data_IF_322909652253
#
_entry.id   IF_322909652253
#
_cell.length_a   1.000
_cell.length_b   1.000
_cell.length_c   1.000
_cell.angle_alpha   90.00
_cell.angle_beta   90.00
_cell.angle_gamma   90.00
#
_symmetry.space_group_name_H-M   'P 1'
#
loop_
_entity.id
_entity.type
_entity.pdbx_description
1 polymer ?
#
# COMPACT_ATOMS: atom_id res chain seq x y z
N UNK A 1 -20.63 -11.90 6.28
CA UNK A 1 -19.58 -11.85 4.80
C UNK A 1 -18.59 -11.95 5.04
N UNK A 2 -17.65 -12.89 4.30
CA UNK A 2 -16.29 -12.24 4.89
C UNK A 2 -15.35 -11.77 3.43
N UNK A 3 -15.04 -10.95 4.03
CA UNK A 3 -14.32 -10.35 3.09
C UNK A 3 -13.73 -10.15 1.69
N UNK A 4 -13.64 -11.07 1.56
CA UNK A 4 -12.97 -12.29 0.09
C UNK A 4 -14.31 -12.32 -0.91
N UNK A 5 -15.50 -12.54 -0.11
CA UNK A 5 -17.03 -12.24 -0.72
C UNK A 5 -17.08 -11.07 -1.40
N UNK A 6 -16.82 -9.91 -0.42
CA UNK A 6 -17.01 -8.80 -1.09
C UNK A 6 -16.35 -7.73 -2.00
N UNK A 7 -15.20 -8.63 -2.21
CA UNK A 7 -14.59 -8.50 -3.49
C UNK A 7 -14.93 -9.14 -4.92
N UNK A 8 -14.74 -10.47 -4.38
CA UNK A 8 -15.58 -11.48 -5.44
C UNK A 8 -16.50 -10.94 -6.05
N UNK A 9 -17.73 -10.32 -5.75
CA UNK A 9 -18.81 -9.99 -5.58
C UNK A 9 -18.49 -8.37 -6.53
N UNK A 10 -17.82 -7.74 -5.74
CA UNK A 10 -17.23 -6.52 -6.61
C UNK A 10 -16.39 -7.00 -8.24
N UNK A 11 -15.64 -8.25 -8.36
CA UNK A 11 -15.37 -8.43 -9.52
C UNK A 11 -16.23 -9.45 -10.69
N UNK A 12 -17.23 -9.92 -9.94
CA UNK A 12 -18.19 -10.32 -10.60
C UNK A 12 -19.72 -9.20 -10.56
N UNK A 13 -19.94 -8.05 -10.48
CA UNK A 13 -20.42 -7.73 -10.42
C UNK A 13 -20.19 -6.36 -11.95
N UNK A 14 -18.36 -6.63 -11.99
CA UNK A 14 -18.21 -5.60 -12.61
C UNK A 14 -18.15 -6.20 -14.16
N UNK A 15 -17.91 -7.58 -13.86
CA UNK A 15 -17.71 -8.60 -15.30
C UNK A 15 -18.79 -8.69 -16.24
N UNK A 16 -20.15 -8.55 -15.04
CA UNK A 16 -21.68 -8.66 -15.06
C UNK A 16 -22.88 -7.45 -15.91
N UNK A 17 -22.00 -6.04 -15.22
CA UNK A 17 -22.48 -4.71 -15.66
C UNK A 17 -21.41 -4.35 -17.25
N UNK A 18 -20.61 -4.98 -17.95
CA UNK A 18 -19.79 -5.36 -18.62
C UNK A 18 -20.32 -5.87 -19.96
N UNK A 19 -21.49 -5.39 -20.18
CA UNK A 19 -21.87 -6.38 -21.97
C UNK A 19 -20.76 -6.08 -23.06
N UNK A 20 -19.39 -5.34 -23.13
CA UNK A 20 -18.55 -5.81 -23.40
C UNK A 20 -17.41 -5.11 -21.95
N UNK A 21 -17.23 -6.31 -21.58
CA UNK A 21 -15.77 -6.13 -21.26
C UNK A 21 -14.46 -4.94 -21.51
N UNK A 22 -14.44 -3.16 -20.72
CA UNK A 22 -13.60 -2.53 -21.28
C UNK A 22 -12.22 -3.54 -21.24
N UNK A 23 -11.87 -3.47 -22.83
CA UNK A 23 -10.27 -3.93 -22.88
C UNK A 23 -9.53 -3.54 -21.89
N UNK A 24 -9.16 -4.06 -21.29
CA UNK A 24 -7.78 -3.71 -20.15
C UNK A 24 -6.57 -3.98 -21.31
N UNK A 25 -6.62 -2.59 -22.01
CA UNK A 25 -5.30 -2.61 -23.22
C UNK A 25 -4.20 -1.43 -22.28
N UNK A 26 -3.68 -2.78 -21.68
CA UNK A 26 -2.21 -2.58 -20.81
C UNK A 26 -1.56 -2.24 -22.29
N UNK A 27 -1.42 -1.27 -22.95
CA UNK A 27 -0.60 -0.37 -23.84
C UNK A 27 0.78 -0.16 -23.28
N UNK A 28 1.75 -0.97 -23.42
CA UNK A 28 3.04 -0.99 -22.68
C UNK A 28 3.93 -0.31 -24.38
N UNK A 29 4.86 0.68 -24.20
CA UNK A 29 5.51 1.13 -25.29
C UNK A 29 5.58 -0.16 -25.95
N UNK A 30 6.97 0.22 -27.25
CA UNK A 30 6.88 -0.87 -27.73
C UNK A 30 7.59 -2.09 -27.68
N UNK A 31 6.63 -2.90 -28.20
CA UNK A 31 6.72 -4.33 -27.93
C UNK A 31 7.96 -5.23 -27.12
N UNK A 32 8.80 -5.77 -26.46
CA UNK A 32 9.36 -7.00 -26.44
C UNK A 32 8.70 -8.10 -26.77
N UNK A 33 9.52 -9.04 -27.27
CA UNK A 33 9.89 -10.34 -28.63
C UNK A 33 9.25 -11.03 -28.57
N UNK A 34 7.98 -11.59 -27.13
CA UNK A 34 7.58 -12.19 -26.46
C UNK A 34 5.85 -12.31 -26.51
N UNK A 35 5.25 -11.10 -27.07
CA UNK A 35 3.94 -10.76 -27.89
C UNK A 35 3.06 -11.76 -27.91
N UNK A 36 2.35 -12.71 -27.82
CA UNK A 36 1.31 -13.65 -28.47
C UNK A 36 0.43 -13.04 -29.31
N UNK A 37 0.03 -12.87 -30.46
CA UNK A 37 -0.88 -12.33 -31.70
C UNK A 37 -1.92 -12.92 -31.23
N UNK A 38 -3.12 -12.17 -30.80
CA UNK A 38 -4.48 -12.48 -31.19
C UNK A 38 -5.09 -12.41 -32.33
N UNK A 39 -5.82 -12.74 -32.64
CA UNK A 39 -7.03 -12.25 -34.11
C UNK A 39 -7.43 -11.23 -33.74
N UNK A 40 -7.37 -10.54 -32.23
CA UNK A 40 -7.43 -9.12 -31.88
C UNK A 40 -6.91 -8.22 -31.20
N UNK A 41 -5.70 -8.79 -31.58
CA UNK A 41 -4.21 -7.77 -30.78
C UNK A 41 -3.47 -8.50 -30.58
N UNK A 42 -2.40 -7.67 -29.74
CA UNK A 42 -1.21 -8.67 -28.66
C UNK A 42 -1.57 -8.48 -27.39
N UNK A 43 -1.83 -9.63 -26.53
CA UNK A 43 -1.76 -9.70 -25.36
C UNK A 43 -1.33 -10.04 -24.51
N UNK A 44 -0.84 -8.97 -23.38
CA UNK A 44 -0.32 -9.78 -22.12
C UNK A 44 -0.42 -10.40 -21.07
N UNK A 45 0.40 -11.81 -20.67
CA UNK A 45 -0.18 -12.63 -19.84
C UNK A 45 -0.54 -12.03 -18.98
N UNK A 46 -1.40 -12.44 -17.89
CA UNK A 46 -1.04 -12.13 -16.33
C UNK A 46 0.20 -12.39 -15.75
N UNK A 47 0.57 -14.01 -15.70
CA UNK A 47 2.06 -14.98 -15.06
C UNK A 47 3.05 -14.36 -15.57
N UNK A 48 2.91 -13.31 -16.96
CA UNK A 48 4.26 -12.45 -16.94
C UNK A 48 4.30 -11.29 -16.21
N UNK A 49 3.29 -10.45 -16.85
CA UNK A 49 3.27 -8.92 -15.64
C UNK A 49 3.51 -9.78 -14.22
N UNK A 50 3.15 -10.67 -13.73
CA UNK A 50 3.49 -10.85 -12.10
C UNK A 50 5.00 -11.70 -12.44
N UNK A 51 5.34 -12.18 -12.95
CA UNK A 51 6.85 -12.50 -12.75
C UNK A 51 7.97 -11.42 -13.30
N UNK A 52 7.44 -10.52 -14.12
CA UNK A 52 8.09 -8.83 -14.22
C UNK A 52 8.26 -8.01 -12.86
N UNK A 53 7.15 -7.88 -12.14
CA UNK A 53 6.72 -7.10 -11.43
C UNK A 53 7.60 -7.68 -10.14
N UNK A 54 7.85 -9.30 -9.69
CA UNK A 54 8.54 -9.53 -8.96
C UNK A 54 9.93 -9.39 -9.45
N UNK A 55 10.28 -9.74 -10.45
CA UNK A 55 11.68 -9.26 -11.01
C UNK A 55 12.30 -7.71 -10.39
N UNK A 56 11.23 -7.23 -11.29
CA UNK A 56 11.52 -5.51 -10.73
C UNK A 56 11.64 -5.37 -9.13
N UNK A 57 11.03 -6.07 -8.93
CA UNK A 57 10.94 -5.77 -6.63
C UNK A 57 12.12 -6.63 -6.37
N UNK A 58 12.76 -7.18 -6.80
CA UNK A 58 14.17 -8.46 -6.35
C UNK A 58 15.32 -6.97 -6.73
N UNK A 59 15.06 -6.20 -8.37
CA UNK A 59 16.36 -5.56 -8.37
C UNK A 59 16.23 -4.38 -7.25
N UNK A 60 15.36 -3.87 -7.23
CA UNK A 60 14.84 -2.37 -6.50
C UNK A 60 15.37 -2.55 -4.93
N UNK A 61 14.79 -4.13 -4.30
CA UNK A 61 15.17 -4.66 -2.96
C UNK A 61 16.42 -4.23 -2.49
N UNK A 62 17.32 -5.56 -3.29
CA UNK A 62 18.89 -5.80 -3.59
C UNK A 62 19.33 -4.28 -3.36
N UNK A 63 18.80 -3.39 -4.66
CA UNK A 63 19.64 -1.75 -4.17
C UNK A 63 19.74 -1.01 -3.00
N UNK A 64 18.54 -1.70 -2.76
CA UNK A 64 17.90 -0.58 -1.30
C UNK A 64 18.96 -1.51 0.16
N UNK A 65 19.74 -2.51 -0.24
CA UNK A 65 20.25 -3.48 0.79
C UNK A 65 19.80 -3.92 2.01
N UNK A 66 18.89 -3.94 2.52
CA UNK A 66 18.36 -4.11 4.20
C UNK A 66 17.77 -5.30 3.82
N UNK A 67 17.95 -6.33 3.07
CA UNK A 67 17.79 -8.09 3.14
C UNK A 67 18.88 -9.05 3.09
N UNK A 68 19.77 -8.55 3.62
CA UNK A 68 21.43 -9.79 3.70
C UNK A 68 21.05 -10.66 4.45
N UNK A 69 19.47 -10.32 5.78
CA UNK A 69 19.65 -11.15 6.50
C UNK A 69 18.29 -12.49 6.17
N UNK A 70 18.07 -12.25 5.40
CA UNK A 70 16.56 -13.29 4.76
C UNK A 70 17.10 -13.88 4.08
N UNK A 71 16.63 -15.63 4.62
CA UNK A 71 16.66 -16.17 3.39
C UNK A 71 16.20 -16.34 2.36
N UNK A 72 16.56 -17.45 1.21
CA UNK A 72 15.99 -17.17 0.05
C UNK A 72 14.96 -17.31 -0.27
N UNK A 73 14.38 -18.23 0.81
CA UNK A 73 12.42 -18.09 0.54
C UNK A 73 11.90 -16.91 1.17
N UNK A 74 12.32 -16.52 2.38
CA UNK A 74 12.16 -14.93 2.44
C UNK A 74 12.35 -13.96 1.71
N UNK A 75 13.27 -13.78 0.97
CA UNK A 75 13.55 -12.72 -0.34
C UNK A 75 12.49 -12.98 -1.43
N UNK A 76 12.01 -14.05 -1.69
CA UNK A 76 10.94 -14.71 -2.64
C UNK A 76 9.93 -14.28 -2.41
N UNK A 77 9.21 -14.71 -1.20
CA UNK A 77 7.96 -14.03 -0.61
C UNK A 77 7.79 -12.85 -0.66
N UNK A 78 9.20 -11.88 -0.14
CA UNK A 78 9.22 -10.74 -0.16
C UNK A 78 8.79 -9.86 -1.73
N UNK A 79 9.39 -10.77 -2.14
CA UNK A 79 9.38 -10.11 -4.00
C UNK A 79 8.37 -10.10 -4.14
N UNK A 80 7.72 -11.32 -4.15
CA UNK A 80 5.92 -11.41 -4.56
C UNK A 80 5.12 -10.86 -3.96
N UNK A 81 5.43 -10.57 -2.75
CA UNK A 81 4.48 -9.77 -1.89
C UNK A 81 4.49 -8.17 -2.57
N UNK A 82 5.42 -7.67 -2.57
CA UNK A 82 6.15 -6.17 -3.11
C UNK A 82 5.75 -6.02 -4.77
N UNK A 83 5.67 -6.94 -5.64
CA UNK A 83 5.78 -6.97 -7.30
C UNK A 83 3.85 -7.25 -6.84
N UNK A 84 3.55 -7.74 -6.10
CA UNK A 84 1.96 -7.90 -6.14
C UNK A 84 0.89 -6.76 -6.09
N UNK A 85 1.60 -6.02 -4.63
CA UNK A 85 1.36 -5.09 -4.55
C UNK A 85 1.39 -4.16 -4.70
N UNK A 86 2.34 -4.06 -5.63
CA UNK A 86 2.28 -2.99 -6.24
C UNK A 86 1.59 -3.08 -7.72
N UNK A 87 1.02 -4.07 -8.55
CA UNK A 87 0.85 -3.83 -9.36
C UNK A 87 -0.72 -3.98 -9.09
N UNK A 88 -1.41 -4.42 -8.06
CA UNK A 88 -2.84 -4.69 -7.62
C UNK A 88 -3.14 -2.87 -7.16
N UNK A 89 -1.82 -2.10 -6.22
CA UNK A 89 -1.84 -0.84 -6.13
C UNK A 89 -1.95 0.26 -7.37
N UNK A 90 -1.32 -0.48 -7.80
CA UNK A 90 -1.67 0.67 -9.80
C UNK A 90 -3.10 0.62 -10.07
N UNK A 91 -3.58 -0.90 -10.35
CA UNK A 91 -4.93 -1.07 -11.09
C UNK A 91 -5.75 -0.20 -10.32
N UNK A 92 -5.71 -0.88 -9.31
CA UNK A 92 -6.87 0.21 -7.61
C UNK A 92 -6.79 1.48 -7.71
N UNK A 93 -5.91 2.14 -7.92
CA UNK A 93 -5.67 3.73 -7.65
C UNK A 93 -6.33 4.59 -8.58
N UNK A 94 -6.93 4.16 -9.42
CA UNK A 94 -7.95 4.91 -10.91
C UNK A 94 -8.82 4.17 -10.90
N UNK A 95 -10.20 5.13 -11.00
CA UNK A 95 -11.43 4.71 -11.22
C UNK A 95 -11.38 3.72 -11.85
N UNK A 96 -12.72 2.64 -11.49
CA UNK A 96 -12.82 1.49 -12.54
C UNK A 96 -13.40 1.92 -13.93
N UNK A 97 -13.56 2.87 -13.92
CA UNK A 97 -14.43 3.42 -15.64
C UNK A 97 -13.52 3.90 -16.43
N UNK A 98 -12.31 4.21 -16.13
CA UNK A 98 -11.07 5.29 -16.43
C UNK A 98 -10.52 4.00 -16.85
N UNK A 99 -9.93 4.47 -18.18
CA UNK A 99 -8.66 3.38 -19.19
C UNK A 99 -7.70 3.81 -18.21
N UNK A 100 -6.23 2.79 -17.51
CA UNK A 100 -4.98 2.61 -16.94
C UNK A 100 -4.51 2.06 -18.15
N UNK A 101 -3.28 3.29 -18.47
CA UNK A 101 -1.92 2.48 -18.72
C UNK A 101 -0.99 2.13 -17.84
N UNK A 102 -0.60 0.78 -18.08
CA UNK A 102 0.31 0.96 -16.98
C UNK A 102 1.58 0.51 -17.48
N UNK A 103 2.43 1.14 -16.49
CA UNK A 103 3.65 1.51 -16.71
C UNK A 103 4.73 0.06 -15.28
N UNK A 104 5.48 -0.57 -15.63
CA UNK A 104 6.16 -1.40 -14.35
C UNK A 104 6.91 -0.73 -13.31
N UNK A 105 7.77 0.49 -14.44
CA UNK A 105 8.80 0.86 -13.33
C UNK A 105 8.14 2.20 -12.63
N UNK A 106 7.01 2.64 -12.81
CA UNK A 106 6.72 3.81 -12.02
C UNK A 106 5.88 2.84 -11.07
N UNK A 107 5.24 1.93 -11.34
CA UNK A 107 4.48 1.07 -10.30
C UNK A 107 4.91 0.66 -9.46
N UNK A 108 6.25 0.33 -9.26
CA UNK A 108 7.02 -0.10 -8.26
C UNK A 108 8.41 1.00 -7.46
N UNK A 109 8.41 1.91 -7.80
CA UNK A 109 8.80 2.90 -7.13
C UNK A 109 8.61 3.14 -5.71
N UNK A 110 9.50 3.18 -5.29
CA UNK A 110 8.91 3.55 -3.42
C UNK A 110 8.95 5.10 -3.16
N UNK A 111 9.28 5.70 -3.89
CA UNK A 111 9.29 7.80 -3.47
C UNK A 111 7.47 7.98 -4.41
N UNK A 112 6.87 7.20 -4.48
CA UNK A 112 5.87 7.49 -5.70
C UNK A 112 4.31 7.21 -4.93
N UNK A 113 3.64 7.63 -5.30
CA UNK A 113 1.71 7.00 -5.16
C UNK A 113 1.53 5.80 -5.32
N UNK A 114 2.38 4.77 -4.80
CA UNK A 114 2.18 3.12 -4.76
C UNK A 114 2.74 2.39 -3.81
N UNK A 115 2.06 1.05 -4.81
CA UNK A 115 2.50 -0.22 -2.70
C UNK A 115 3.22 0.05 -2.55
N UNK A 116 4.17 -0.26 -2.85
CA UNK A 116 6.00 -0.52 -2.43
C UNK A 116 6.06 0.88 -1.48
N UNK A 117 5.79 2.04 -1.63
CA UNK A 117 5.62 3.10 -1.04
C UNK A 117 4.81 2.79 0.16
N UNK A 118 4.29 2.53 0.37
CA UNK A 118 2.84 1.92 1.49
C UNK A 118 3.62 0.77 2.32
N UNK A 119 4.31 0.11 1.57
CA UNK A 119 4.69 -1.34 2.28
C UNK A 119 5.94 -1.05 3.01
N UNK A 120 6.79 -0.39 2.38
CA UNK A 120 8.00 0.20 2.67
C UNK A 120 7.61 1.51 4.24
N UNK A 121 6.68 2.36 4.59
CA UNK A 121 6.12 2.81 5.31
C UNK A 121 5.65 2.16 6.68
N UNK A 122 5.05 0.76 6.69
CA UNK A 122 4.53 -0.43 7.65
C UNK A 122 5.38 -0.78 8.05
N UNK A 123 6.44 -1.50 7.01
CA UNK A 123 7.50 -1.82 7.67
C UNK A 123 8.66 -1.25 8.38
N UNK A 124 8.51 0.28 8.54
CA UNK A 124 9.16 1.10 9.05
C UNK A 124 8.48 1.36 10.23
N UNK A 125 7.33 1.78 10.33
CA UNK A 125 6.52 1.77 11.49
C UNK A 125 6.81 0.64 12.66
N UNK A 126 6.57 -0.83 11.80
CA UNK A 126 6.59 -2.54 12.63
C UNK A 126 8.21 -2.10 13.42
N UNK A 127 9.16 -1.34 12.85
CA UNK A 127 10.45 -1.81 13.05
C UNK A 127 10.35 -0.62 14.39
N UNK A 128 10.12 0.53 13.67
CA UNK A 128 10.17 1.57 15.11
C UNK A 128 9.39 1.07 16.54
N UNK A 129 8.06 0.20 16.41
CA UNK A 129 7.47 -0.25 17.36
C UNK A 129 7.97 -1.26 18.26
N UNK A 130 8.83 -2.18 17.73
CA UNK A 130 9.88 -3.07 17.75
C UNK A 130 11.18 -2.59 18.74
N UNK A 131 11.59 -1.33 18.61
CA UNK A 131 12.41 -0.67 18.98
C UNK A 131 12.43 0.13 20.03
N UNK A 132 10.92 0.92 20.35
CA UNK A 132 10.13 1.80 21.19
C UNK A 132 10.11 0.81 22.62
N UNK A 133 9.69 -0.32 22.65
CA UNK A 133 9.09 -1.27 23.89
C UNK A 133 7.54 -1.02 24.13
N UNK A 134 7.42 -1.71 25.36
CA UNK A 134 6.01 -2.14 25.41
C UNK A 134 5.43 -0.57 25.44
N UNK A 135 4.45 -0.41 24.57
CA UNK A 135 3.54 0.95 24.82
C UNK A 135 2.42 0.63 26.35
N UNK A 136 2.04 1.54 26.74
CA UNK A 136 1.19 1.97 27.82
C UNK A 136 0.08 2.74 26.94
N UNK A 137 -1.12 2.47 27.60
CA UNK A 137 -2.72 3.17 27.47
C UNK A 137 -2.97 4.04 27.90
N UNK A 138 -1.86 4.61 28.65
CA UNK A 138 -2.43 5.31 29.67
C UNK A 138 -1.51 6.81 29.32
N UNK A 139 -2.31 7.63 28.97
CA UNK A 139 -2.38 9.05 28.44
C UNK A 139 -2.78 9.98 29.67
N UNK A 140 -1.68 11.19 30.43
CA UNK A 140 -2.05 12.61 30.85
C UNK A 140 -2.68 13.29 29.71
N UNK A 141 -3.48 14.36 30.46
CA UNK A 141 -4.90 15.44 29.26
C UNK A 141 -3.72 16.24 29.22
N UNK A 142 -2.42 15.88 29.50
CA UNK A 142 -1.74 17.71 29.66
C UNK A 142 -0.50 17.30 28.28
N UNK A 143 -0.77 16.46 27.18
CA UNK A 143 0.39 16.64 26.06
C UNK A 143 -0.03 17.59 24.69
N UNK A 144 0.83 18.51 24.99
CA UNK A 144 0.83 19.56 23.96
C UNK A 144 1.21 19.23 22.49
N UNK A 145 0.16 19.11 21.63
CA UNK A 145 -0.26 18.12 20.23
C UNK A 145 0.29 19.38 19.60
N UNK A 146 1.39 18.85 18.07
CA UNK A 146 1.75 19.40 17.40
C UNK A 146 0.83 20.17 16.08
N UNK A 147 1.13 20.62 15.32
CA UNK A 147 -0.02 20.47 13.99
C UNK A 147 0.17 19.38 13.11
N UNK A 148 1.33 18.94 13.25
CA UNK A 148 1.28 17.36 12.45
C UNK A 148 1.19 16.18 13.13
N UNK A 149 0.96 16.38 14.33
CA UNK A 149 0.54 14.99 15.11
C UNK A 149 -1.93 15.60 15.27
N UNK A 150 -1.81 16.33 15.19
CA UNK A 150 -3.40 16.61 14.83
C UNK A 150 -3.37 16.38 13.49
N UNK A 151 -2.75 16.84 12.49
CA UNK A 151 -3.12 16.09 11.14
C UNK A 151 -3.08 14.65 10.81
N UNK A 152 -2.42 14.30 11.28
CA UNK A 152 -1.82 12.38 11.12
C UNK A 152 -3.70 12.03 12.33
N UNK A 153 -3.51 12.69 13.39
CA UNK A 153 -5.10 12.11 14.02
C UNK A 153 -6.70 12.27 13.70
N UNK A 154 -6.54 13.68 12.47
CA UNK A 154 -7.85 14.25 11.95
C UNK A 154 -7.83 12.89 10.92
N UNK A 155 -6.57 12.95 9.95
CA UNK A 155 -6.62 11.74 9.03
C UNK A 155 -7.54 9.75 9.63
N UNK A 156 -7.05 9.96 11.08
CA UNK A 156 -7.46 9.03 11.54
C UNK A 156 -9.08 8.41 11.76
N UNK A 157 -9.00 9.92 11.87
CA UNK A 157 -10.85 9.36 12.01
C UNK A 157 -11.67 9.44 11.29
N UNK A 158 -11.23 10.15 9.90
CA UNK A 158 -11.30 9.80 8.41
C UNK A 158 -11.90 8.38 8.23
N UNK A 159 -11.53 7.78 8.41
CA UNK A 159 -11.17 6.79 8.18
C UNK A 159 -12.69 5.45 8.08
N UNK A 160 -13.46 5.60 9.27
CA UNK A 160 -14.54 4.73 8.67
C UNK A 160 -15.67 5.29 7.43
N UNK A 161 -15.62 7.09 7.61
CA UNK A 161 -16.29 7.79 6.73
C UNK A 161 -15.81 7.37 5.04
N UNK A 162 -13.82 7.07 5.12
CA UNK A 162 -13.79 6.86 3.81
C UNK A 162 -14.27 5.36 2.86
N UNK A 163 -14.02 4.39 3.94
CA UNK A 163 -14.57 3.29 3.70
C UNK A 163 -15.79 3.13 3.56
N UNK A 164 -16.86 3.77 4.37
CA UNK A 164 -18.32 3.87 3.63
C UNK A 164 -18.22 4.25 2.48
N UNK A 165 -17.66 5.84 1.84
CA UNK A 165 -17.91 6.15 0.77
C UNK A 165 -17.71 4.94 -0.46
N UNK A 166 -16.55 4.44 -0.15
CA UNK A 166 -16.26 3.96 -1.04
C UNK A 166 -16.77 2.34 -1.59
N UNK A 167 -17.23 2.32 -0.15
CA UNK A 167 -18.10 0.99 -0.22
C UNK A 167 -19.65 1.37 -1.18
N UNK A 168 -20.18 2.43 -0.66
CA UNK A 168 -21.40 2.93 -1.91
C UNK A 168 -20.79 3.32 -3.29
N UNK A 169 -19.93 3.92 -3.41
CA UNK A 169 -19.88 4.03 -4.53
C UNK A 169 -18.94 3.16 -5.28
N UNK A 170 -18.47 1.83 -4.74
CA UNK A 170 -18.22 0.46 -5.32
C UNK A 170 -16.55 0.87 -5.87
N UNK A 171 -16.05 2.02 -5.41
CA UNK A 171 -14.74 2.03 -5.90
C UNK A 171 -13.89 1.94 -4.90
N UNK A 172 -12.51 1.18 -4.80
CA UNK A 172 -11.52 1.39 -4.46
C UNK A 172 -10.32 2.20 -4.09
N UNK A 173 -10.58 2.83 -5.08
CA UNK A 173 -9.43 4.09 -5.23
C UNK A 173 -9.66 5.03 -4.40
N UNK A 174 -10.81 5.33 -3.90
CA UNK A 174 -11.09 6.25 -2.65
C UNK A 174 -10.23 6.02 -1.43
N UNK A 175 -10.25 4.66 -0.90
CA UNK A 175 -9.31 4.00 0.28
C UNK A 175 -7.62 3.85 -0.23
N UNK A 176 -7.13 3.67 -1.71
CA UNK A 176 -5.77 4.30 -2.22
C UNK A 176 -5.54 5.38 -1.76
N UNK A 177 -6.28 6.36 -2.04
CA UNK A 177 -5.94 7.46 -1.99
C UNK A 177 -5.60 8.28 -0.40
N UNK A 178 -6.84 7.68 0.34
CA UNK A 178 -6.67 7.73 1.33
C UNK A 178 -5.34 7.37 2.21
N UNK A 179 -5.06 6.18 2.03
CA UNK A 179 -3.75 5.62 2.07
C UNK A 179 -2.68 6.60 2.19
N UNK A 180 -2.31 6.86 1.05
CA UNK A 180 -1.55 7.36 0.18
C UNK A 180 -0.97 8.65 1.02
N UNK A 181 -2.02 9.76 0.90
CA UNK A 181 -2.12 11.20 2.30
C UNK A 181 -2.23 10.95 3.68
N UNK A 182 -2.51 9.71 4.27
CA UNK A 182 -1.92 9.50 5.86
C UNK A 182 -0.59 8.84 5.58
N UNK A 183 0.10 7.83 4.54
CA UNK A 183 1.40 7.78 4.45
C UNK A 183 2.39 8.73 4.42
N UNK A 184 1.85 9.41 3.62
CA UNK A 184 2.74 11.12 3.38
C UNK A 184 3.12 12.04 4.46
N UNK A 185 1.46 12.13 5.46
CA UNK A 185 1.50 13.21 6.13
C UNK A 185 2.91 12.20 7.47
N UNK A 186 2.16 11.05 7.36
CA UNK A 186 2.75 10.16 8.37
C UNK A 186 4.56 10.24 8.53
N UNK A 187 5.21 10.19 7.24
CA UNK A 187 6.71 10.23 6.76
C UNK A 187 6.87 11.66 7.30
N UNK A 188 6.34 12.75 6.34
CA UNK A 188 6.55 14.09 6.91
C UNK A 188 6.77 14.16 8.55
N UNK A 189 6.02 13.77 9.06
CA UNK A 189 5.94 13.72 10.65
C UNK A 189 7.23 13.07 11.54
N UNK A 190 7.48 11.41 10.71
CA UNK A 190 8.67 11.19 11.16
C UNK A 190 9.66 11.92 10.77
N UNK A 191 10.11 12.37 9.78
CA UNK A 191 11.10 12.74 9.57
C UNK A 191 11.74 14.08 10.22
N UNK A 192 10.60 14.79 10.90
CA UNK A 192 10.67 16.04 11.59
C UNK A 192 10.43 15.93 12.65
N UNK A 193 10.78 14.64 13.79
CA UNK A 193 10.60 14.20 14.91
C UNK A 193 10.80 13.58 15.41
N UNK A 194 11.50 13.74 16.62
CA UNK A 194 12.13 11.86 17.00
C UNK A 194 11.25 11.54 18.21
N UNK A 195 10.79 10.45 17.91
CA UNK A 195 9.70 9.54 18.33
C UNK A 195 10.56 8.64 19.14
N UNK A 196 11.38 7.69 18.98
CA UNK A 196 12.28 7.12 19.80
C UNK A 196 13.24 7.55 20.77
N UNK A 197 13.91 8.79 20.56
CA UNK A 197 14.91 9.50 21.26
C UNK A 197 14.29 10.65 22.30
N UNK A 198 12.95 10.45 22.47
CA UNK A 198 12.60 11.83 23.32
C UNK A 198 12.67 11.29 24.52
N UNK A 199 13.27 12.24 25.88
CA UNK A 199 13.53 12.01 27.47
C UNK A 199 12.40 11.70 28.07
N UNK A 200 11.32 12.73 27.78
CA UNK A 200 9.86 12.70 28.40
C UNK A 200 9.32 11.18 27.87
N UNK A 201 9.00 10.59 28.59
CA UNK A 201 8.11 9.36 28.41
C UNK A 201 6.99 9.40 28.36
N UNK A 202 5.81 10.38 28.38
CA UNK A 202 4.89 10.35 28.39
C UNK A 202 4.42 10.59 26.89
N UNK A 203 5.33 11.93 26.04
CA UNK A 203 5.11 12.00 24.83
C UNK A 203 5.71 10.84 23.87
N UNK A 204 6.57 10.45 24.71
CA UNK A 204 7.42 8.86 23.55
C UNK A 204 6.34 7.97 23.87
N UNK A 205 5.54 7.87 24.85
CA UNK A 205 4.45 6.52 24.87
C UNK A 205 3.24 7.40 23.97
N UNK A 206 3.09 8.74 23.81
CA UNK A 206 2.03 9.34 22.47
C UNK A 206 2.07 8.95 21.59
N UNK A 207 3.50 9.14 21.28
CA UNK A 207 3.90 9.12 19.38
C UNK A 207 4.32 7.71 19.11
N UNK A 208 4.57 6.74 20.08
CA UNK A 208 4.37 5.54 19.67
C UNK A 208 2.54 4.74 19.36
N UNK A 209 2.24 5.23 20.30
CA UNK A 209 0.93 5.11 19.93
C UNK A 209 0.31 5.67 19.13
N UNK A 210 0.09 6.85 18.56
CA UNK A 210 -0.32 7.32 17.78
C UNK A 210 0.43 6.23 16.02
N UNK A 211 1.97 6.36 16.08
CA UNK A 211 2.33 5.60 15.62
C UNK A 211 1.91 3.84 14.99
N UNK A 212 1.40 3.35 16.16
CA UNK A 212 0.52 1.96 15.80
C UNK A 212 -0.62 2.26 15.26
N UNK A 213 -1.28 3.03 16.01
CA UNK A 213 -3.02 3.80 14.88
C UNK A 213 -2.58 3.98 13.28
N UNK A 214 -1.67 4.74 13.08
CA UNK A 214 -0.99 4.55 11.62
C UNK A 214 -1.06 3.36 11.15
N UNK A 215 -0.11 2.55 11.33
CA UNK A 215 0.19 1.01 10.92
C UNK A 215 -1.08 0.37 11.49
N UNK A 216 -2.01 -0.02 12.50
CA UNK A 216 -3.20 -0.43 12.02
C UNK A 216 -4.06 -0.09 10.85
N UNK A 217 -4.24 1.48 10.51
CA UNK A 217 -4.68 1.95 10.04
C UNK A 217 -4.32 1.67 8.42
N UNK A 218 -3.26 1.60 8.57
CA UNK A 218 -2.60 1.05 6.87
C UNK A 218 -2.73 -0.28 6.83
N UNK A 219 -2.56 -1.07 7.57
CA UNK A 219 -3.19 -2.24 7.23
C UNK A 219 -4.48 -2.90 7.17
N UNK A 220 -5.53 -2.35 8.19
CA UNK A 220 -6.94 -2.57 7.41
C UNK A 220 -7.26 -1.73 6.15
N UNK A 221 -6.93 -0.71 5.54
CA UNK A 221 -6.86 -0.56 4.37
C UNK A 221 -6.09 -1.13 3.42
N UNK A 222 -5.02 -1.61 3.52
CA UNK A 222 -4.44 -2.43 2.48
C UNK A 222 -5.16 -3.82 2.47
N UNK A 223 -5.51 -4.36 3.50
CA UNK A 223 -5.80 -5.35 3.33
C UNK A 223 -7.80 -5.75 2.77
N UNK A 224 -8.42 -4.69 2.85
CA UNK A 224 -9.68 -4.18 1.80
C UNK A 224 -9.34 -4.10 0.78
N UNK A 225 -8.27 -4.19 0.01
CA UNK A 225 -7.80 -4.04 -1.24
C UNK A 225 -7.27 -5.45 -1.64
N UNK A 226 -6.56 -6.27 -0.69
CA UNK A 226 -6.07 -7.40 -0.85
C UNK A 226 -4.47 -6.98 -1.27
N UNK A 227 -4.15 -6.42 -0.20
CA UNK A 227 -2.65 -6.21 -0.82
C UNK A 227 -1.94 -6.66 0.66
N UNK A 228 -0.90 -7.38 0.78
CA UNK A 228 -0.42 -7.96 1.72
C UNK A 228 0.95 -7.14 2.42
N UNK A 229 0.90 -6.74 3.40
CA UNK A 229 2.21 -6.10 4.26
C UNK A 229 3.42 -6.79 4.53
N UNK A 230 4.47 -5.86 4.37
CA UNK A 230 5.62 -7.23 4.96
C UNK A 230 5.65 -6.38 6.24
N UNK A 231 6.52 -7.46 7.56
CA UNK A 231 6.85 -6.32 8.59
C UNK A 231 7.57 -5.99 8.70
N UNK A 232 8.87 -6.27 7.97
CA UNK A 232 10.22 -6.49 7.46
C UNK A 232 10.44 -5.94 5.92
N UNK A 233 11.64 -5.25 5.82
CA UNK A 233 11.94 -4.93 4.31
C UNK A 233 13.27 -3.84 3.90
#
# INVERSE_FOLDING_TARGET
LSFNGAFKIYLNVKLSMAKKPPSLTLCKGPPPTWKKQTSEGTVVDADEIINEMKSSAALISQELGKIDDFSIEEKNKLYKMIGLGALKYFILKVDPKKRILFNPEESIDFNGNTGPFVQYTYARIQSLLKKGGILKNDFSVSITISEKEKEIIKHLTEFPSIIKIAGENYSPAGIINYVYELVKSYNSYYQSVSIIKISEKEIKNFRMNLSLMVARTIKNSMNLIGIELPEKM
#
